data_IF_224182300383
#
_entry.id   IF_224182300383
#
_cell.length_a   1.000
_cell.length_b   1.000
_cell.length_c   1.000
_cell.angle_alpha   90.00
_cell.angle_beta   90.00
_cell.angle_gamma   90.00
#
_symmetry.space_group_name_H-M   'P 1'
#
loop_
_entity.id
_entity.type
_entity.pdbx_description
1 polymer ?
#
# COMPACT_ATOMS: atom_id res chain seq x y z
N UNK A 1 0.70 -2.19 20.34
CA UNK A 1 -0.61 -2.80 19.32
C UNK A 1 0.18 -4.00 18.54
N UNK A 2 0.69 -4.37 17.69
CA UNK A 2 1.61 -5.59 17.28
C UNK A 2 1.41 -6.83 17.73
N UNK A 3 1.88 -6.20 18.95
CA UNK A 3 2.18 -7.41 20.09
C UNK A 3 1.16 -7.90 20.02
N UNK A 4 -0.47 -7.09 20.31
CA UNK A 4 -1.10 -8.12 21.06
C UNK A 4 -2.40 -8.28 19.89
N UNK A 5 -2.50 -9.13 18.76
CA UNK A 5 -2.80 -8.81 17.63
C UNK A 5 -2.24 -10.18 16.87
N UNK A 6 -3.48 -11.29 16.74
CA UNK A 6 -3.29 -12.34 15.84
C UNK A 6 -3.24 -12.04 14.51
N UNK A 7 -3.95 -10.92 13.64
CA UNK A 7 -4.07 -10.48 12.53
C UNK A 7 -4.05 -8.95 12.70
N UNK A 8 -3.22 -8.50 11.61
CA UNK A 8 -2.74 -6.95 11.50
C UNK A 8 -3.39 -6.77 9.97
N UNK A 9 -3.91 -5.69 9.94
CA UNK A 9 -4.17 -5.31 8.32
C UNK A 9 -3.85 -3.85 8.23
N UNK A 10 -2.89 -3.71 7.34
CA UNK A 10 -2.20 -2.21 6.56
C UNK A 10 -3.33 -1.51 5.95
N UNK A 11 -3.41 -0.30 6.18
CA UNK A 11 -4.78 0.91 5.38
C UNK A 11 -3.67 2.30 5.80
N UNK A 12 -2.54 2.24 6.12
CA UNK A 12 -2.29 3.73 6.11
C UNK A 12 -1.66 3.91 4.54
N UNK A 13 -1.30 5.26 4.32
CA UNK A 13 -0.70 5.66 3.02
C UNK A 13 0.84 5.42 2.74
N UNK A 14 1.30 5.58 1.52
CA UNK A 14 3.14 5.56 1.49
C UNK A 14 3.30 6.60 1.46
N UNK A 15 4.14 7.35 2.52
CA UNK A 15 5.06 8.48 2.13
C UNK A 15 6.25 8.11 3.03
N UNK A 16 7.46 8.92 3.68
CA UNK A 16 8.89 8.51 4.17
C UNK A 16 8.29 8.16 5.12
N UNK A 17 7.87 8.36 6.31
CA UNK A 17 7.68 7.78 7.87
C UNK A 17 7.04 6.82 7.83
N UNK A 18 6.26 5.77 6.45
CA UNK A 18 5.83 4.83 6.44
C UNK A 18 6.33 3.96 5.03
N UNK A 19 7.19 4.16 4.41
CA UNK A 19 8.28 3.43 3.85
C UNK A 19 8.93 2.27 4.61
N UNK A 20 9.21 0.83 4.64
CA UNK A 20 9.41 -0.08 5.02
C UNK A 20 9.40 -0.48 6.38
N UNK A 21 7.99 0.50 7.10
CA UNK A 21 7.55 -0.11 8.18
C UNK A 21 7.13 -1.08 9.05
N UNK A 22 6.77 -1.82 8.18
CA UNK A 22 6.80 -3.45 8.41
C UNK A 22 8.24 -3.77 8.33
N UNK A 23 9.19 -3.74 8.84
CA UNK A 23 10.70 -4.37 8.45
C UNK A 23 11.08 -5.60 9.62
N UNK A 24 11.89 -5.73 9.55
CA UNK A 24 12.53 -7.20 10.47
C UNK A 24 11.86 -6.65 12.04
N UNK A 25 12.47 -5.59 12.27
CA UNK A 25 12.28 -5.11 13.72
C UNK A 25 10.42 -4.89 14.15
N UNK A 26 10.08 -4.84 13.42
CA UNK A 26 8.25 -4.89 13.62
C UNK A 26 7.66 -6.39 13.20
N UNK A 27 7.97 -6.96 12.08
CA UNK A 27 7.60 -8.26 11.89
C UNK A 27 8.39 -8.84 13.48
N UNK A 28 8.96 -9.03 13.78
CA UNK A 28 9.17 -9.99 15.06
C UNK A 28 8.76 -9.54 16.34
N UNK A 29 8.15 -8.17 16.67
CA UNK A 29 7.11 -7.79 17.58
C UNK A 29 5.60 -8.45 17.09
N UNK A 30 5.26 -9.16 16.12
CA UNK A 30 3.92 -9.32 16.03
C UNK A 30 4.01 -10.57 16.43
N UNK A 31 3.11 -10.96 17.36
CA UNK A 31 2.94 -12.52 17.80
C UNK A 31 3.36 -13.66 16.92
N UNK A 32 3.59 -14.22 17.39
CA UNK A 32 4.30 -15.89 16.53
C UNK A 32 3.22 -16.57 15.57
N UNK A 33 2.71 -17.00 14.68
CA UNK A 33 1.99 -17.20 13.70
C UNK A 33 1.11 -16.83 13.72
N UNK A 34 1.21 -15.02 13.78
CA UNK A 34 -0.07 -14.52 13.04
C UNK A 34 0.19 -14.08 11.76
N UNK A 35 -1.33 -13.04 11.13
CA UNK A 35 -1.41 -13.03 10.30
C UNK A 35 -1.18 -11.24 9.83
N UNK A 36 -1.01 -11.49 8.58
CA UNK A 36 -0.70 -9.76 8.33
C UNK A 36 -1.46 -9.92 6.70
N UNK A 37 -2.18 -8.34 6.62
CA UNK A 37 -3.02 -7.90 5.37
C UNK A 37 -2.10 -6.61 5.10
N UNK A 38 -2.13 -6.74 3.85
CA UNK A 38 -2.04 -5.31 3.00
C UNK A 38 -2.43 -4.90 1.58
N UNK A 39 -3.41 -4.42 1.78
CA UNK A 39 -4.39 -3.79 0.51
C UNK A 39 -3.98 -2.31 0.67
N UNK A 40 -2.65 -1.74 1.03
CA UNK A 40 -2.69 -0.95 1.27
C UNK A 40 -1.42 0.04 0.20
N UNK A 41 -0.08 -0.88 0.27
CA UNK A 41 0.87 -0.26 -0.96
C UNK A 41 2.15 -1.19 -0.60
N UNK A 42 2.63 -1.94 -1.12
CA UNK A 42 3.61 -2.99 -0.96
C UNK A 42 5.12 -2.64 -0.41
N UNK A 43 5.12 -0.92 -0.88
CA UNK A 43 6.76 -0.40 -0.10
C UNK A 43 6.09 -0.46 1.52
N UNK A 44 5.40 -0.27 2.05
CA UNK A 44 4.84 -0.34 3.53
C UNK A 44 5.65 -1.73 4.26
N UNK A 45 5.86 -2.45 3.57
CA UNK A 45 6.29 -3.88 3.93
C UNK A 45 7.45 -3.90 3.48
N UNK A 46 8.96 -4.46 4.17
CA UNK A 46 10.11 -4.69 3.66
C UNK A 46 9.80 -6.19 2.77
N UNK A 47 10.30 -5.78 1.46
CA UNK A 47 9.79 -7.38 0.56
C UNK A 47 10.58 -8.34 1.45
N UNK A 48 11.99 -8.51 1.96
CA UNK A 48 13.22 -9.52 1.75
C UNK A 48 12.59 -10.30 3.75
N UNK A 49 12.31 -8.68 4.45
CA UNK A 49 12.12 -9.51 5.78
C UNK A 49 10.71 -10.08 5.98
N UNK A 50 9.88 -9.79 5.00
CA UNK A 50 8.75 -10.29 5.07
C UNK A 50 8.54 -12.07 4.71
N UNK A 51 9.50 -12.13 3.47
CA UNK A 51 9.78 -13.59 2.83
C UNK A 51 10.02 -14.52 3.98
N UNK A 52 11.29 -13.72 5.07
CA UNK A 52 12.11 -14.46 6.18
C UNK A 52 11.16 -14.75 7.30
N UNK A 53 10.08 -13.92 7.57
CA UNK A 53 9.03 -14.05 8.70
C UNK A 53 8.26 -14.88 8.31
N UNK A 54 7.24 -15.06 7.18
CA UNK A 54 6.56 -16.11 6.75
C UNK A 54 7.43 -17.61 6.57
N UNK A 55 8.96 -17.89 5.88
CA UNK A 55 9.33 -19.12 5.99
C UNK A 55 9.65 -19.61 7.40
N UNK A 56 9.74 -18.69 8.05
CA UNK A 56 10.15 -18.98 9.66
C UNK A 56 9.63 -19.41 10.59
N UNK A 57 8.17 -19.33 9.55
CA UNK A 57 6.77 -19.43 10.75
C UNK A 57 6.43 -18.49 11.44
N UNK A 58 7.04 -17.34 11.44
CA UNK A 58 6.55 -16.26 12.84
C UNK A 58 5.72 -15.54 12.38
N UNK A 59 5.53 -15.11 10.93
CA UNK A 59 3.97 -14.77 10.06
C UNK A 59 3.77 -16.57 9.43
N UNK A 60 2.25 -16.89 10.13
CA UNK A 60 2.04 -17.66 9.49
C UNK A 60 0.56 -17.35 8.01
N UNK A 61 0.89 -16.39 7.70
CA UNK A 61 0.31 -16.20 6.17
C UNK A 61 0.39 -14.16 5.91
N UNK A 62 0.44 -14.09 4.40
CA UNK A 62 0.69 -13.01 3.85
C UNK A 62 -0.63 -12.49 3.19
N UNK A 63 -1.44 -11.73 3.07
CA UNK A 63 -2.01 -11.48 2.13
C UNK A 63 -2.14 -10.47 1.19
N UNK A 64 -2.63 -9.52 0.17
CA UNK A 64 -2.55 -8.51 -0.28
C UNK A 64 -2.14 -8.14 -1.58
N UNK A 65 -3.18 -7.55 -2.34
CA UNK A 65 -2.46 -7.01 -3.90
C UNK A 65 -2.09 -5.92 -4.03
N UNK A 66 -1.03 -5.46 -3.41
CA UNK A 66 -0.32 -4.30 -3.22
C UNK A 66 1.14 -4.88 -3.83
N UNK A 67 1.81 -4.04 -4.70
CA UNK A 67 3.30 -4.85 -4.87
C UNK A 67 4.44 -3.23 -4.93
N UNK A 68 5.49 -3.41 -4.75
CA UNK A 68 6.65 -2.16 -5.84
C UNK A 68 7.70 -3.16 -6.28
N UNK A 69 8.07 -2.91 -7.49
CA UNK A 69 7.04 -1.90 -8.46
C UNK A 69 6.02 -2.55 -8.91
N UNK A 70 5.31 -1.66 -9.90
CA UNK A 70 4.33 -2.01 -10.92
C UNK A 70 4.10 -2.05 -12.12
N UNK A 71 4.05 -2.88 -13.22
CA UNK A 71 3.41 -4.78 -12.71
C UNK A 71 5.28 -4.77 -11.96
N UNK A 72 4.66 -5.70 -11.10
CA UNK A 72 5.75 -6.70 -10.42
C UNK A 72 6.56 -7.19 -10.99
N UNK A 73 7.97 -7.98 -10.94
CA UNK A 73 8.65 -8.69 -11.55
C UNK A 73 8.34 -9.58 -11.71
N UNK A 74 8.55 -10.72 -12.59
CA UNK A 74 8.17 -11.88 -13.15
C UNK A 74 8.32 -13.07 -11.89
N UNK A 75 10.32 -13.08 -11.05
CA UNK A 75 10.46 -13.18 -9.97
C UNK A 75 10.33 -12.53 -8.49
N UNK A 76 9.15 -11.71 -8.11
CA UNK A 76 9.15 -11.06 -7.03
C UNK A 76 8.79 -12.37 -5.97
N UNK A 77 9.77 -12.29 -4.94
CA UNK A 77 9.22 -13.07 -4.20
C UNK A 77 8.26 -13.84 -3.43
N UNK A 78 7.35 -12.80 -3.15
CA UNK A 78 5.94 -12.62 -2.68
C UNK A 78 5.00 -13.56 -3.66
N UNK A 79 5.76 -14.04 -4.62
CA UNK A 79 5.08 -14.78 -6.09
C UNK A 79 4.98 -16.29 -5.51
N UNK A 80 5.85 -16.25 -4.60
CA UNK A 80 6.43 -17.91 -4.32
C UNK A 80 6.64 -18.11 -2.85
N UNK A 81 6.75 -17.42 -2.47
CA UNK A 81 7.05 -17.64 -0.90
C UNK A 81 5.69 -18.48 -0.33
N UNK A 82 5.82 -19.21 1.17
CA UNK A 82 4.86 -20.21 1.23
C UNK A 82 4.02 -19.40 2.26
N UNK A 83 2.58 -19.88 1.59
CA UNK A 83 1.51 -19.14 2.54
C UNK A 83 1.60 -18.09 2.87
N UNK A 84 0.97 -17.20 1.26
CA UNK A 84 1.14 -16.32 0.77
C UNK A 84 -0.32 -16.32 0.11
N UNK A 85 -1.33 -15.48 0.06
CA UNK A 85 -2.73 -15.05 -0.61
C UNK A 85 -2.65 -14.14 -1.60
N UNK A 86 -1.21 -13.55 -2.10
CA UNK A 86 -1.29 -12.48 -3.07
C UNK A 86 -2.14 -12.66 -4.38
N UNK A 87 -2.63 -11.47 -5.05
CA UNK A 87 -3.55 -11.44 -5.99
C UNK A 87 -2.09 -10.28 -6.84
N UNK A 88 -2.63 -9.85 -7.90
CA UNK A 88 -2.43 -8.34 -8.67
C UNK A 88 -3.15 -7.20 -8.00
N UNK A 89 -2.41 -6.15 -8.33
CA UNK A 89 -3.16 -5.07 -7.75
C UNK A 89 -4.59 -4.75 -8.56
N UNK A 90 -5.80 -4.96 -7.99
CA UNK A 90 -6.98 -5.26 -8.50
C UNK A 90 -8.44 -4.80 -7.57
N UNK A 91 -8.14 -4.67 -6.06
CA UNK A 91 -9.31 -4.50 -5.04
C UNK A 91 -10.16 -2.37 -5.16
N UNK A 92 -9.44 -1.99 -6.18
CA UNK A 92 -9.21 -0.77 -6.08
C UNK A 92 -10.04 -0.55 -7.77
N UNK A 93 -10.00 -1.93 -8.62
CA UNK A 93 -10.30 -1.28 -10.02
C UNK A 93 -11.62 -2.39 -10.54
N UNK A 94 -12.50 -2.71 -8.90
CA UNK A 94 -12.98 -4.10 -9.64
C UNK A 94 -14.24 -2.86 -9.99
N UNK A 95 -15.18 -3.45 -11.20
CA UNK A 95 -16.14 -2.76 -12.00
C UNK A 95 -17.01 -1.34 -11.72
N UNK A 96 -17.15 -1.78 -10.22
CA UNK A 96 -18.03 -1.12 -9.45
C UNK A 96 -17.45 0.24 -9.26
N UNK A 97 -16.38 -0.28 -8.86
CA UNK A 97 -15.23 0.75 -8.07
C UNK A 97 -14.87 1.78 -9.75
N UNK A 98 -14.62 1.35 -11.22
CA UNK A 98 -14.14 1.77 -11.83
C UNK A 98 -15.01 3.40 -12.54
N UNK A 99 -16.71 2.43 -12.46
CA UNK A 99 -17.83 3.80 -12.64
C UNK A 99 -17.33 4.99 -11.59
N UNK A 100 -17.15 4.62 -10.47
CA UNK A 100 -17.03 5.71 -9.63
C UNK A 100 -15.72 6.87 -9.61
N UNK A 101 -14.81 5.94 -9.67
CA UNK A 101 -13.59 6.63 -9.86
C UNK A 101 -13.40 7.46 -11.52
N UNK A 102 -14.26 6.99 -12.52
CA UNK A 102 -14.19 7.33 -13.57
C UNK A 102 -15.57 8.68 -14.08
N UNK A 103 -16.00 8.80 -13.08
CA UNK A 103 -17.02 10.31 -12.74
C UNK A 103 -16.43 10.82 -11.90
N UNK A 104 -15.59 10.69 -10.93
CA UNK A 104 -14.25 11.62 -10.11
C UNK A 104 -13.25 12.24 -11.25
N UNK A 105 -12.50 11.45 -11.56
CA UNK A 105 -11.76 12.21 -12.74
C UNK A 105 -12.09 12.78 -13.56
N UNK A 106 -13.48 12.31 -14.25
CA UNK A 106 -14.32 13.26 -14.66
C UNK A 106 -14.63 14.96 -14.78
N UNK A 107 -15.21 14.72 -12.96
CA UNK A 107 -15.04 15.91 -12.38
C UNK A 107 -14.29 16.69 -12.42
N UNK A 108 -13.44 16.12 -11.88
CA UNK A 108 -11.70 17.27 -11.79
C UNK A 108 -10.99 17.54 -13.08
N UNK A 109 -11.30 17.21 -14.18
CA UNK A 109 -11.10 17.64 -15.13
C UNK A 109 -12.11 18.58 -16.04
N UNK A 110 -13.37 18.67 -15.67
CA UNK A 110 -14.90 19.50 -15.84
C UNK A 110 -14.16 20.89 -14.89
N UNK A 111 -13.50 20.46 -13.47
CA UNK A 111 -13.47 21.75 -12.83
C UNK A 111 -12.40 22.41 -13.04
N UNK A 112 -11.80 21.63 -13.15
CA UNK A 112 -9.97 22.11 -13.95
C UNK A 112 -10.16 23.08 -15.58
N UNK A 113 -11.12 22.82 -16.28
CA UNK A 113 -11.02 23.38 -17.33
C UNK A 113 -12.27 24.28 -17.52
N UNK A 114 -12.98 24.53 -16.66
CA UNK A 114 -13.97 25.39 -15.98
C UNK A 114 -13.30 26.61 -15.13
N UNK A 115 -12.09 26.14 -14.65
CA UNK A 115 -11.63 27.35 -13.82
C UNK A 115 -12.28 27.12 -12.76
N UNK A 116 -12.78 26.37 -12.17
CA UNK A 116 -13.30 26.07 -10.41
C UNK A 116 -12.48 25.37 -9.91
N UNK A 117 -12.80 25.92 -8.37
CA UNK A 117 -11.56 25.32 -7.51
C UNK A 117 -11.78 23.62 -7.09
N UNK A 118 -10.91 22.53 -7.46
CA UNK A 118 -11.12 21.20 -6.52
C UNK A 118 -11.94 21.52 -5.91
N UNK A 119 -12.58 20.36 -5.54
CA UNK A 119 -12.87 19.72 -3.85
C UNK A 119 -11.86 19.53 -2.90
N UNK A 120 -11.71 20.21 -1.91
CA UNK A 120 -10.74 19.97 -0.75
C UNK A 120 -10.07 18.47 -0.70
N UNK A 121 -11.25 17.08 -0.54
CA UNK A 121 -11.02 15.91 -0.54
C UNK A 121 -10.48 15.44 -1.47
N UNK A 122 -10.49 15.83 -3.02
CA UNK A 122 -9.47 14.99 -3.49
C UNK A 122 -7.71 15.88 -4.00
N UNK A 123 -7.62 16.77 -3.14
CA UNK A 123 -6.60 17.39 -3.35
C UNK A 123 -5.52 16.83 -2.49
N UNK A 124 -4.35 16.09 -3.08
CA UNK A 124 -3.19 15.57 -1.95
C UNK A 124 -2.38 16.96 -2.05
N UNK A 125 -1.99 17.53 -3.32
CA UNK A 125 -0.94 18.36 -3.31
C UNK A 125 -1.42 19.66 -4.07
N UNK A 126 -1.36 20.71 -3.96
CA UNK A 126 -1.69 22.43 -4.39
C UNK A 126 -0.67 23.62 -4.04
N UNK A 127 -0.24 24.37 -5.38
CA UNK A 127 0.76 25.50 -4.95
C UNK A 127 1.92 25.23 -4.22
N UNK A 128 2.89 24.18 -5.24
CA UNK A 128 4.15 23.32 -4.64
C UNK A 128 3.84 22.87 -3.18
N UNK A 129 2.82 22.31 -2.58
CA UNK A 129 2.58 22.06 -0.98
C UNK A 129 2.00 20.99 -1.02
N UNK A 130 2.17 20.03 0.01
CA UNK A 130 0.99 18.38 0.35
C UNK A 130 0.18 19.33 1.33
N UNK A 131 -1.10 19.27 0.75
CA UNK A 131 -2.68 19.50 1.90
C UNK A 131 -3.53 18.94 2.25
N UNK A 132 -2.81 17.44 1.73
CA UNK A 132 -3.85 15.96 2.36
C UNK A 132 -3.34 16.17 4.20
N UNK A 133 -3.97 15.84 4.89
CA UNK A 133 -3.37 15.30 6.54
C UNK A 133 -3.04 13.60 6.31
N UNK A 134 -3.44 13.26 5.28
CA UNK A 134 -2.57 11.73 5.01
C UNK A 134 -1.21 12.09 4.90
N UNK A 135 -0.44 12.98 4.26
CA UNK A 135 0.86 12.55 3.65
C UNK A 135 1.96 13.78 3.96
N UNK A 136 3.06 13.19 4.84
CA UNK A 136 4.37 14.04 4.43
C UNK A 136 4.94 14.43 3.24
N UNK A 137 5.27 15.30 3.18
CA UNK A 137 6.46 15.92 1.85
C UNK A 137 7.75 14.85 2.22
N UNK A 138 8.01 14.62 0.52
CA UNK A 138 9.04 13.63 0.02
C UNK A 138 8.93 12.50 -0.99
N UNK A 139 9.42 11.85 -1.19
CA UNK A 139 9.38 10.76 -2.31
C UNK A 139 9.49 9.18 -2.08
N UNK A 140 8.65 9.05 -2.38
CA UNK A 140 8.52 7.42 -2.15
C UNK A 140 9.06 6.37 -3.58
N UNK A 141 8.79 6.99 -4.75
CA UNK A 141 8.99 6.43 -5.98
C UNK A 141 10.31 5.83 -6.22
N UNK A 142 11.74 6.60 -5.64
CA UNK A 142 12.74 5.52 -5.93
C UNK A 142 12.55 3.95 -5.33
N UNK A 143 13.24 3.04 -6.39
CA UNK A 143 13.14 2.27 -6.89
C UNK A 143 12.29 1.38 -8.15
N UNK A 144 11.34 2.35 -8.09
CA UNK A 144 10.23 2.66 -9.72
C UNK A 144 11.45 2.30 -10.92
N UNK A 145 10.97 1.87 -11.84
CA UNK A 145 10.99 1.69 -13.19
C UNK A 145 11.81 2.87 -13.57
#
# INVERSE_FOLDING_TARGET
MVKECDVVSINCPLHPETENLFDAELLSKMKKGSYLVNTARGKIVDKDALVKAVESGHIQGYAGDEWFPQPAPADHPWRSMPRHAMTPHYSGTTLDAQARYAAGTKEILERFFDGKPQRPEYLIAEGGKVTSPSYTHGNATSGSL
#
